data_IF_386792154695
#
_entry.id   IF_386792154695
#
_cell.length_a   1.000
_cell.length_b   1.000
_cell.length_c   1.000
_cell.angle_alpha   90.00
_cell.angle_beta   90.00
_cell.angle_gamma   90.00
#
_symmetry.space_group_name_H-M   'P 1'
#
loop_
_entity.id
_entity.type
_entity.pdbx_description
1 polymer ?
2 polymer ?
3 non-polymer ?
4 non-polymer ?
5 non-polymer ?
6 water ?
#
# COMPACT_ATOMS: atom_id res chain seq x y z
N UNK A 3 7.52 6.35 -20.63
CA UNK A 3 6.56 5.24 -20.81
C UNK A 3 6.37 4.54 -19.47
N UNK A 4 5.27 3.80 -19.33
CA UNK A 4 4.88 3.15 -18.06
C UNK A 4 4.33 1.76 -18.39
N UNK A 5 5.22 0.78 -18.66
CA UNK A 5 4.77 -0.53 -19.10
C UNK A 5 4.29 -1.40 -17.92
N UNK A 6 3.07 -1.96 -18.04
CA UNK A 6 2.47 -2.77 -16.96
C UNK A 6 3.37 -3.97 -16.64
N UNK A 7 4.16 -4.45 -17.60
CA UNK A 7 5.02 -5.64 -17.38
C UNK A 7 6.03 -5.36 -16.24
N UNK A 8 6.53 -4.13 -16.17
CA UNK A 8 7.54 -3.74 -15.16
C UNK A 8 6.84 -3.57 -13.81
N UNK A 9 5.62 -3.06 -13.84
CA UNK A 9 4.79 -2.86 -12.62
C UNK A 9 4.48 -4.23 -12.06
N UNK A 10 4.11 -5.20 -12.90
CA UNK A 10 3.91 -6.59 -12.43
C UNK A 10 5.23 -7.12 -11.85
N UNK A 11 6.35 -6.89 -12.55
CA UNK A 11 7.68 -7.41 -12.11
C UNK A 11 7.99 -6.89 -10.70
N UNK A 12 7.69 -5.64 -10.42
CA UNK A 12 7.91 -5.05 -9.07
C UNK A 12 7.11 -5.86 -8.02
N UNK A 13 5.86 -6.22 -8.31
CA UNK A 13 5.02 -6.99 -7.36
C UNK A 13 5.68 -8.34 -7.10
N UNK A 14 6.09 -9.04 -8.16
CA UNK A 14 6.56 -10.44 -8.07
C UNK A 14 7.90 -10.46 -7.34
N UNK A 15 8.67 -9.40 -7.53
CA UNK A 15 10.06 -9.25 -7.04
C UNK A 15 10.08 -9.28 -5.50
N UNK A 16 9.01 -8.86 -4.85
CA UNK A 16 9.03 -8.53 -3.40
C UNK A 16 8.16 -9.52 -2.60
N UNK A 17 7.75 -10.65 -3.20
CA UNK A 17 6.89 -11.67 -2.52
C UNK A 17 7.75 -12.53 -1.60
N UNK A 38 0.96 -14.06 21.44
CA UNK A 38 1.22 -13.01 20.41
C UNK A 38 -0.10 -12.29 20.06
N UNK A 39 -0.29 -11.07 20.55
CA UNK A 39 -1.54 -10.28 20.32
C UNK A 39 -1.49 -9.74 18.90
N UNK A 40 -2.65 -9.70 18.20
CA UNK A 40 -2.68 -9.48 16.76
C UNK A 40 -2.14 -8.10 16.35
N UNK A 41 -2.38 -7.07 17.16
CA UNK A 41 -1.92 -5.69 16.84
C UNK A 41 -0.38 -5.67 16.85
N UNK A 42 0.24 -6.29 17.85
CA UNK A 42 1.71 -6.45 17.91
C UNK A 42 2.18 -7.16 16.63
N UNK A 43 1.54 -8.27 16.25
CA UNK A 43 1.95 -9.05 15.05
C UNK A 43 1.79 -8.17 13.81
N UNK A 44 0.69 -7.41 13.71
CA UNK A 44 0.41 -6.59 12.50
C UNK A 44 1.47 -5.46 12.43
N UNK A 45 1.85 -4.86 13.57
CA UNK A 45 2.85 -3.75 13.62
C UNK A 45 4.23 -4.28 13.26
N UNK A 46 4.58 -5.45 13.75
CA UNK A 46 5.86 -6.10 13.43
C UNK A 46 5.90 -6.40 11.93
N UNK A 47 4.78 -6.83 11.33
CA UNK A 47 4.71 -7.11 9.87
C UNK A 47 4.82 -5.78 9.08
N UNK A 48 4.18 -4.72 9.57
CA UNK A 48 4.23 -3.41 8.91
C UNK A 48 5.69 -2.95 8.85
N UNK A 49 6.41 -3.06 9.95
CA UNK A 49 7.80 -2.57 10.02
C UNK A 49 8.62 -3.37 9.00
N UNK A 50 8.47 -4.68 9.00
CA UNK A 50 9.19 -5.54 8.03
C UNK A 50 8.88 -5.03 6.61
N UNK A 51 7.62 -4.81 6.30
CA UNK A 51 7.17 -4.60 4.91
C UNK A 51 7.52 -3.18 4.48
N UNK A 52 7.81 -2.27 5.40
CA UNK A 52 8.27 -0.93 4.98
C UNK A 52 9.60 -1.05 4.24
N UNK A 53 10.51 -1.88 4.73
CA UNK A 53 11.79 -2.13 4.05
C UNK A 53 11.51 -2.64 2.63
N UNK A 54 10.62 -3.59 2.51
CA UNK A 54 10.20 -4.19 1.22
C UNK A 54 9.59 -3.11 0.33
N UNK A 55 8.78 -2.25 0.90
CA UNK A 55 8.07 -1.22 0.11
C UNK A 55 9.08 -0.30 -0.60
N UNK A 56 10.16 0.07 0.05
CA UNK A 56 11.20 0.92 -0.56
C UNK A 56 11.76 0.19 -1.79
N UNK A 57 12.03 -1.10 -1.65
CA UNK A 57 12.58 -1.92 -2.76
C UNK A 57 11.54 -2.02 -3.88
N UNK A 58 10.26 -2.17 -3.54
CA UNK A 58 9.16 -2.16 -4.52
C UNK A 58 9.15 -0.82 -5.28
N UNK A 59 9.13 0.30 -4.57
CA UNK A 59 8.97 1.62 -5.20
C UNK A 59 10.13 1.89 -6.17
N UNK A 60 11.33 1.45 -5.82
CA UNK A 60 12.54 1.62 -6.66
C UNK A 60 12.36 0.90 -7.99
N UNK A 61 11.55 -0.16 -8.00
CA UNK A 61 11.28 -0.97 -9.21
C UNK A 61 10.14 -0.39 -10.05
N UNK A 62 9.44 0.62 -9.58
CA UNK A 62 8.36 1.26 -10.39
C UNK A 62 8.98 2.26 -11.33
N UNK A 63 8.70 2.14 -12.65
CA UNK A 63 9.34 3.00 -13.65
C UNK A 63 9.27 4.49 -13.22
N UNK A 64 10.42 5.15 -13.21
CA UNK A 64 10.60 6.62 -13.11
C UNK A 64 10.59 7.07 -11.65
N UNK A 65 10.15 6.24 -10.72
CA UNK A 65 10.15 6.63 -9.30
C UNK A 65 11.57 7.06 -8.88
N UNK A 66 12.58 6.22 -9.10
CA UNK A 66 13.97 6.46 -8.59
C UNK A 66 14.59 7.67 -9.30
N UNK A 67 13.92 8.18 -10.32
CA UNK A 67 14.37 9.33 -11.13
C UNK A 67 13.91 10.64 -10.50
N UNK A 68 12.92 10.57 -9.63
CA UNK A 68 12.40 11.75 -8.90
C UNK A 68 13.45 12.24 -7.93
N UNK A 69 13.45 13.55 -7.60
CA UNK A 69 14.33 14.06 -6.56
C UNK A 69 14.16 13.22 -5.30
N UNK A 70 15.25 12.96 -4.59
CA UNK A 70 15.20 12.18 -3.33
C UNK A 70 14.10 12.74 -2.40
N UNK A 71 14.03 14.05 -2.23
CA UNK A 71 13.06 14.67 -1.28
C UNK A 71 11.63 14.27 -1.70
N UNK A 72 11.37 14.18 -3.00
CA UNK A 72 10.04 13.83 -3.53
C UNK A 72 9.78 12.34 -3.29
N UNK A 73 10.78 11.47 -3.49
CA UNK A 73 10.64 10.03 -3.22
C UNK A 73 10.24 9.84 -1.75
N UNK A 74 10.84 10.61 -0.85
CA UNK A 74 10.54 10.54 0.59
C UNK A 74 9.10 10.99 0.81
N UNK A 75 8.72 12.13 0.25
CA UNK A 75 7.34 12.67 0.45
C UNK A 75 6.34 11.59 -0.01
N UNK A 76 6.56 10.99 -1.17
CA UNK A 76 5.58 10.07 -1.79
C UNK A 76 5.47 8.81 -0.95
N UNK A 77 6.58 8.31 -0.42
CA UNK A 77 6.54 7.09 0.37
C UNK A 77 5.98 7.42 1.75
N UNK A 78 6.27 8.58 2.31
CA UNK A 78 5.67 8.95 3.62
C UNK A 78 4.14 9.10 3.46
N UNK A 79 3.70 9.65 2.35
CA UNK A 79 2.28 9.94 2.08
C UNK A 79 1.55 8.63 1.84
N UNK A 80 2.17 7.69 1.16
CA UNK A 80 1.48 6.55 0.58
C UNK A 80 1.62 5.27 1.34
N UNK A 81 2.63 5.12 2.22
CA UNK A 81 3.05 3.79 2.71
C UNK A 81 1.87 3.00 3.25
N UNK A 82 1.00 3.63 4.01
CA UNK A 82 -0.03 2.88 4.75
C UNK A 82 -1.05 2.30 3.77
N UNK A 83 -1.50 3.12 2.83
CA UNK A 83 -2.39 2.61 1.76
C UNK A 83 -1.67 1.55 0.93
N UNK A 84 -0.39 1.74 0.66
CA UNK A 84 0.36 0.78 -0.15
C UNK A 84 0.47 -0.55 0.60
N UNK A 85 0.71 -0.55 1.90
CA UNK A 85 0.82 -1.83 2.65
C UNK A 85 -0.57 -2.47 2.76
N UNK A 86 -1.58 -1.68 2.98
CA UNK A 86 -2.95 -2.20 3.16
C UNK A 86 -3.41 -2.86 1.86
N UNK A 87 -3.15 -2.22 0.73
CA UNK A 87 -3.50 -2.76 -0.59
C UNK A 87 -2.79 -4.12 -0.76
N UNK A 88 -1.54 -4.20 -0.34
CA UNK A 88 -0.73 -5.43 -0.48
C UNK A 88 -1.28 -6.55 0.40
N UNK A 89 -1.45 -6.33 1.71
CA UNK A 89 -1.89 -7.46 2.57
C UNK A 89 -3.34 -7.81 2.25
N UNK A 90 -4.14 -6.86 1.75
CA UNK A 90 -5.55 -7.12 1.32
C UNK A 90 -5.57 -8.10 0.14
N UNK A 91 -4.73 -7.87 -0.84
CA UNK A 91 -4.67 -8.72 -2.04
C UNK A 91 -4.09 -10.07 -1.67
N UNK A 92 -3.13 -10.10 -0.75
CA UNK A 92 -2.48 -11.34 -0.27
C UNK A 92 -3.51 -12.24 0.41
N UNK A 93 -4.63 -11.67 0.84
CA UNK A 93 -5.59 -12.31 1.77
C UNK A 93 -6.84 -12.83 1.04
N UNK A 94 -6.87 -12.74 -0.29
CA UNK A 94 -8.13 -12.98 -1.07
C UNK A 94 -8.60 -14.42 -0.86
N UNK A 95 -7.71 -15.36 -0.54
CA UNK A 95 -8.11 -16.79 -0.34
C UNK A 95 -8.12 -17.14 1.15
N UNK A 96 -8.09 -16.15 2.04
CA UNK A 96 -8.20 -16.37 3.51
C UNK A 96 -9.65 -16.19 3.89
N UNK A 97 -10.18 -17.06 4.75
CA UNK A 97 -11.56 -16.97 5.26
C UNK A 97 -11.62 -15.94 6.40
N UNK A 98 -12.27 -14.79 6.17
CA UNK A 98 -12.57 -13.81 7.23
C UNK A 98 -11.27 -13.46 7.96
N UNK A 99 -10.19 -13.25 7.24
CA UNK A 99 -8.92 -12.88 7.86
C UNK A 99 -7.90 -12.40 6.87
N UNK A 100 -6.71 -12.10 7.35
CA UNK A 100 -5.64 -11.54 6.49
C UNK A 100 -4.43 -12.41 6.65
N UNK A 101 -3.61 -12.45 5.62
CA UNK A 101 -2.30 -13.11 5.65
C UNK A 101 -1.22 -12.01 5.70
N UNK A 102 -0.48 -11.94 6.79
CA UNK A 102 0.64 -10.97 6.98
C UNK A 102 1.88 -11.50 6.26
N UNK A 103 2.80 -10.61 5.92
CA UNK A 103 4.03 -10.91 5.20
C UNK A 103 4.92 -11.85 6.02
N UNK A 104 4.70 -11.91 7.34
CA UNK A 104 5.45 -12.75 8.30
C UNK A 104 4.96 -14.19 8.20
N UNK A 105 3.85 -14.40 7.48
CA UNK A 105 3.23 -15.73 7.32
C UNK A 105 2.15 -15.97 8.35
N UNK A 106 1.99 -15.07 9.35
CA UNK A 106 0.89 -15.18 10.35
C UNK A 106 -0.41 -14.75 9.67
N UNK A 107 -1.43 -15.60 9.74
CA UNK A 107 -2.84 -15.27 9.44
C UNK A 107 -3.43 -14.58 10.66
N UNK A 108 -4.28 -13.58 10.45
CA UNK A 108 -5.09 -12.99 11.55
C UNK A 108 -6.56 -13.09 11.15
N UNK A 109 -7.36 -13.65 12.02
CA UNK A 109 -8.81 -13.83 11.78
C UNK A 109 -9.55 -12.67 12.43
N UNK A 110 -10.72 -12.35 11.92
CA UNK A 110 -11.52 -11.24 12.45
C UNK A 110 -11.85 -11.48 13.92
N UNK A 111 -12.02 -12.72 14.36
CA UNK A 111 -12.34 -12.98 15.79
C UNK A 111 -11.21 -12.45 16.67
N UNK A 112 -9.97 -12.64 16.28
CA UNK A 112 -8.78 -12.18 17.01
C UNK A 112 -8.73 -10.65 16.99
N UNK A 113 -8.98 -10.05 15.83
CA UNK A 113 -9.01 -8.59 15.69
C UNK A 113 -10.09 -8.01 16.61
N UNK A 114 -11.30 -8.56 16.57
CA UNK A 114 -12.40 -8.12 17.46
C UNK A 114 -11.95 -8.22 18.92
N UNK A 115 -11.34 -9.35 19.28
CA UNK A 115 -10.94 -9.61 20.69
C UNK A 115 -9.79 -8.70 21.12
N UNK A 116 -9.15 -7.99 20.19
CA UNK A 116 -8.05 -7.04 20.49
C UNK A 116 -8.56 -5.59 20.49
N UNK A 117 -9.83 -5.36 20.17
CA UNK A 117 -10.40 -3.99 20.18
C UNK A 117 -10.29 -3.30 18.86
N UNK A 118 -9.94 -4.02 17.79
CA UNK A 118 -9.77 -3.40 16.46
C UNK A 118 -10.67 -4.09 15.42
N UNK A 119 -11.81 -4.61 15.85
CA UNK A 119 -12.72 -5.39 14.99
C UNK A 119 -13.34 -4.54 13.91
N UNK A 120 -13.68 -3.30 14.22
CA UNK A 120 -14.42 -2.43 13.27
C UNK A 120 -13.54 -2.17 12.04
N UNK A 121 -12.30 -1.77 12.23
CA UNK A 121 -11.44 -1.43 11.07
C UNK A 121 -11.07 -2.72 10.34
N UNK A 122 -10.88 -3.78 11.09
CA UNK A 122 -10.54 -5.12 10.50
C UNK A 122 -11.67 -5.54 9.54
N UNK A 123 -12.90 -5.38 9.97
CA UNK A 123 -14.09 -5.77 9.15
C UNK A 123 -14.21 -4.86 7.94
N UNK A 124 -13.82 -3.60 8.04
CA UNK A 124 -13.85 -2.73 6.85
C UNK A 124 -12.84 -3.26 5.84
N UNK A 125 -11.65 -3.64 6.29
CA UNK A 125 -10.65 -4.21 5.38
C UNK A 125 -11.27 -5.42 4.69
N UNK A 126 -11.87 -6.32 5.44
CA UNK A 126 -12.43 -7.57 4.85
C UNK A 126 -13.54 -7.25 3.84
N UNK A 127 -14.43 -6.33 4.18
CA UNK A 127 -15.70 -6.09 3.42
C UNK A 127 -15.44 -5.14 2.28
N UNK A 128 -14.57 -4.17 2.46
CA UNK A 128 -14.39 -3.16 1.41
C UNK A 128 -13.21 -3.50 0.49
N UNK A 129 -12.23 -4.23 0.97
CA UNK A 129 -10.99 -4.49 0.18
C UNK A 129 -10.88 -5.97 -0.17
N UNK A 130 -10.65 -6.83 0.81
CA UNK A 130 -10.33 -8.26 0.56
C UNK A 130 -11.47 -8.90 -0.26
N UNK A 131 -12.71 -8.78 0.20
CA UNK A 131 -13.87 -9.44 -0.43
C UNK A 131 -14.08 -8.90 -1.84
N UNK A 132 -13.84 -7.60 -2.04
CA UNK A 132 -14.09 -6.92 -3.34
C UNK A 132 -12.98 -7.31 -4.32
N UNK A 133 -11.74 -7.44 -3.83
CA UNK A 133 -10.61 -7.96 -4.63
C UNK A 133 -10.90 -9.42 -5.00
N UNK A 134 -11.38 -10.22 -4.05
CA UNK A 134 -11.71 -11.64 -4.28
C UNK A 134 -12.83 -11.70 -5.33
N UNK A 135 -13.87 -10.92 -5.15
CA UNK A 135 -15.08 -10.99 -6.01
C UNK A 135 -14.73 -10.64 -7.45
N UNK A 136 -13.83 -9.70 -7.71
CA UNK A 136 -13.51 -9.31 -9.10
C UNK A 136 -12.27 -10.07 -9.58
N UNK A 137 -11.70 -10.90 -8.70
CA UNK A 137 -10.42 -11.63 -8.92
C UNK A 137 -9.37 -10.64 -9.39
N UNK A 138 -9.28 -9.50 -8.72
CA UNK A 138 -8.22 -8.50 -9.02
C UNK A 138 -6.89 -9.24 -9.23
N UNK A 139 -6.18 -8.95 -10.31
CA UNK A 139 -4.90 -9.65 -10.60
C UNK A 139 -3.72 -8.79 -10.15
N UNK A 140 -2.53 -9.34 -10.19
CA UNK A 140 -1.35 -8.68 -9.58
C UNK A 140 -0.92 -7.48 -10.42
N UNK A 141 -1.18 -7.48 -11.73
CA UNK A 141 -0.91 -6.32 -12.60
C UNK A 141 -1.82 -5.17 -12.17
N UNK A 142 -3.08 -5.49 -11.87
CA UNK A 142 -4.07 -4.47 -11.47
C UNK A 142 -3.67 -3.92 -10.11
N UNK A 143 -3.29 -4.79 -9.19
CA UNK A 143 -2.88 -4.39 -7.84
C UNK A 143 -1.65 -3.52 -7.96
N UNK A 144 -0.69 -3.94 -8.81
CA UNK A 144 0.54 -3.20 -9.02
C UNK A 144 0.24 -1.82 -9.51
N UNK A 145 -0.67 -1.69 -10.50
CA UNK A 145 -1.04 -0.39 -11.10
C UNK A 145 -1.77 0.49 -10.08
N UNK A 146 -2.73 -0.04 -9.34
CA UNK A 146 -3.40 0.75 -8.27
C UNK A 146 -2.35 1.24 -7.26
N UNK A 147 -1.39 0.41 -6.89
CA UNK A 147 -0.33 0.81 -5.94
C UNK A 147 0.50 1.91 -6.57
N UNK A 148 0.88 1.82 -7.84
CA UNK A 148 1.69 2.86 -8.52
C UNK A 148 0.88 4.18 -8.61
N UNK A 149 -0.42 4.09 -8.80
CA UNK A 149 -1.30 5.29 -8.74
C UNK A 149 -1.23 5.91 -7.35
N UNK A 150 -1.36 5.11 -6.29
CA UNK A 150 -1.25 5.58 -4.89
C UNK A 150 0.11 6.24 -4.68
N UNK A 151 1.18 5.58 -5.13
CA UNK A 151 2.56 6.04 -4.95
C UNK A 151 2.72 7.41 -5.59
N UNK A 152 2.27 7.55 -6.82
CA UNK A 152 2.39 8.80 -7.60
C UNK A 152 1.22 9.69 -7.28
N UNK A 153 1.23 10.21 -6.08
CA UNK A 153 0.14 11.03 -5.52
C UNK A 153 0.48 12.50 -5.68
N UNK A 154 -0.08 13.20 -6.68
CA UNK A 154 0.35 14.55 -6.97
C UNK A 154 -0.16 15.53 -5.91
N UNK A 155 -1.03 15.07 -5.04
CA UNK A 155 -1.59 15.87 -3.93
C UNK A 155 -0.66 15.81 -2.71
N UNK A 156 0.38 14.96 -2.71
CA UNK A 156 1.33 14.88 -1.57
C UNK A 156 1.96 16.26 -1.31
N UNK A 157 1.90 16.75 -0.09
CA UNK A 157 2.30 18.15 0.18
C UNK A 157 3.83 18.24 0.11
N UNK A 158 4.32 19.33 -0.47
CA UNK A 158 5.74 19.71 -0.47
C UNK A 158 6.49 19.18 -1.67
N UNK A 159 5.84 18.45 -2.60
CA UNK A 159 6.50 17.96 -3.83
C UNK A 159 7.13 19.14 -4.56
N UNK A 160 8.37 18.98 -5.02
CA UNK A 160 9.14 20.01 -5.77
C UNK A 160 8.38 20.33 -7.08
N UNK A 161 7.77 19.33 -7.69
CA UNK A 161 7.08 19.51 -8.99
C UNK A 161 5.90 18.58 -9.07
N UNK A 162 4.72 18.97 -8.52
CA UNK A 162 3.56 18.09 -8.53
C UNK A 162 3.18 17.64 -9.96
N UNK A 163 3.33 18.50 -10.97
CA UNK A 163 2.93 18.21 -12.38
C UNK A 163 3.62 16.93 -12.85
N UNK A 164 4.88 16.78 -12.51
CA UNK A 164 5.72 15.62 -12.88
C UNK A 164 5.09 14.34 -12.31
N UNK A 165 4.64 14.39 -11.06
CA UNK A 165 3.97 13.23 -10.39
C UNK A 165 2.58 13.01 -11.02
N UNK A 166 1.89 14.08 -11.36
CA UNK A 166 0.57 14.00 -12.00
C UNK A 166 0.70 13.26 -13.34
N UNK A 167 1.74 13.59 -14.10
CA UNK A 167 2.03 12.94 -15.40
C UNK A 167 2.32 11.46 -15.17
N UNK A 168 3.11 11.10 -14.17
CA UNK A 168 3.42 9.68 -13.91
C UNK A 168 2.15 8.92 -13.53
N UNK A 169 1.28 9.52 -12.72
CA UNK A 169 0.02 8.90 -12.32
C UNK A 169 -0.83 8.65 -13.57
N UNK A 170 -0.92 9.66 -14.43
CA UNK A 170 -1.70 9.59 -15.70
C UNK A 170 -1.15 8.46 -16.60
N UNK A 171 0.16 8.30 -16.68
CA UNK A 171 0.75 7.22 -17.51
C UNK A 171 0.41 5.85 -16.90
N UNK A 172 0.36 5.75 -15.57
CA UNK A 172 -0.02 4.47 -14.92
C UNK A 172 -1.48 4.15 -15.25
N UNK A 173 -2.39 5.09 -15.04
CA UNK A 173 -3.82 4.77 -15.19
C UNK A 173 -4.15 4.62 -16.68
N UNK A 174 -3.41 5.28 -17.56
CA UNK A 174 -3.52 5.00 -19.03
C UNK A 174 -3.15 3.55 -19.30
N UNK A 175 -2.02 3.09 -18.75
CA UNK A 175 -1.52 1.71 -18.98
C UNK A 175 -2.49 0.70 -18.37
N UNK A 176 -3.04 1.03 -17.19
CA UNK A 176 -3.95 0.13 -16.48
C UNK A 176 -5.20 -0.08 -17.33
N UNK A 177 -5.79 1.01 -17.79
CA UNK A 177 -7.06 0.97 -18.54
C UNK A 177 -6.86 0.18 -19.83
N UNK A 178 -5.73 0.42 -20.50
CA UNK A 178 -5.37 -0.37 -21.70
C UNK A 178 -5.29 -1.85 -21.32
N UNK A 179 -4.60 -2.19 -20.22
CA UNK A 179 -4.43 -3.59 -19.75
C UNK A 179 -5.80 -4.20 -19.45
N UNK A 180 -6.65 -3.48 -18.71
CA UNK A 180 -8.02 -3.95 -18.41
C UNK A 180 -8.81 -4.22 -19.71
N UNK A 181 -8.75 -3.30 -20.69
CA UNK A 181 -9.55 -3.40 -21.95
C UNK A 181 -9.03 -4.58 -22.77
N UNK A 182 -7.78 -4.98 -22.58
CA UNK A 182 -7.12 -6.03 -23.40
C UNK A 182 -7.28 -7.40 -22.72
N UNK A 183 -7.17 -7.47 -21.39
CA UNK A 183 -7.11 -8.75 -20.63
C UNK A 183 -8.53 -9.22 -20.26
N UNK A 184 -9.42 -8.15 -20.01
CA UNK A 184 -10.82 -8.35 -19.54
C UNK A 184 -11.74 -7.53 -20.41
N UNK A 185 -11.71 -7.75 -21.74
CA UNK A 185 -12.50 -6.97 -22.70
C UNK A 185 -14.13 -7.20 -22.61
N UNK A 186 -14.41 -8.33 -21.86
CA UNK A 186 -15.81 -8.76 -21.45
C UNK A 186 -16.33 -7.87 -20.28
N UNK A 187 -15.51 -6.99 -19.72
CA UNK A 187 -15.91 -6.21 -18.51
C UNK A 187 -15.65 -4.71 -18.73
N UNK A 188 -16.59 -3.98 -19.36
CA UNK A 188 -16.38 -2.55 -19.76
C UNK A 188 -16.04 -1.71 -18.49
N UNK A 189 -16.62 -2.08 -17.35
CA UNK A 189 -16.55 -1.25 -16.13
C UNK A 189 -15.45 -1.69 -15.18
N UNK A 190 -14.57 -2.62 -15.55
CA UNK A 190 -13.54 -3.16 -14.62
C UNK A 190 -12.61 -2.02 -14.17
N UNK A 191 -12.13 -1.23 -15.12
CA UNK A 191 -11.21 -0.11 -14.83
C UNK A 191 -11.85 0.79 -13.76
N UNK A 192 -13.05 1.33 -14.02
CA UNK A 192 -13.78 2.18 -13.02
C UNK A 192 -13.86 1.45 -11.67
N UNK A 193 -14.20 0.17 -11.70
CA UNK A 193 -14.35 -0.65 -10.47
C UNK A 193 -13.02 -0.68 -9.69
N UNK A 194 -11.90 -0.79 -10.38
CA UNK A 194 -10.59 -0.82 -9.71
C UNK A 194 -10.35 0.55 -9.03
N UNK A 195 -10.56 1.63 -9.76
CA UNK A 195 -10.29 3.00 -9.28
C UNK A 195 -11.20 3.30 -8.09
N UNK A 196 -12.41 2.78 -8.11
CA UNK A 196 -13.42 3.07 -7.06
C UNK A 196 -13.18 2.25 -5.81
N UNK A 197 -12.11 1.48 -5.72
CA UNK A 197 -11.65 0.95 -4.39
C UNK A 197 -10.73 1.98 -3.71
N UNK A 198 -10.21 2.96 -4.43
CA UNK A 198 -9.16 3.85 -3.87
C UNK A 198 -9.76 4.73 -2.76
N UNK A 199 -11.00 5.23 -2.84
CA UNK A 199 -11.57 6.01 -1.72
C UNK A 199 -11.68 5.17 -0.45
N UNK A 200 -12.11 3.92 -0.58
CA UNK A 200 -12.22 3.01 0.58
C UNK A 200 -10.82 2.83 1.17
N UNK A 201 -9.83 2.62 0.32
CA UNK A 201 -8.47 2.43 0.78
C UNK A 201 -8.01 3.68 1.52
N UNK A 202 -8.28 4.85 0.98
CA UNK A 202 -7.91 6.15 1.61
C UNK A 202 -8.49 6.20 3.02
N UNK A 203 -9.77 5.88 3.16
CA UNK A 203 -10.50 5.97 4.41
C UNK A 203 -9.92 4.96 5.39
N UNK A 204 -9.75 3.75 4.94
CA UNK A 204 -9.22 2.67 5.77
C UNK A 204 -7.79 3.00 6.21
N UNK A 205 -6.98 3.56 5.32
CA UNK A 205 -5.60 3.96 5.65
C UNK A 205 -5.62 5.00 6.75
N UNK A 206 -6.52 5.98 6.65
CA UNK A 206 -6.59 7.06 7.66
C UNK A 206 -6.99 6.46 9.02
N UNK A 207 -7.94 5.55 9.05
CA UNK A 207 -8.37 4.96 10.33
C UNK A 207 -7.22 4.13 10.87
N UNK A 208 -6.56 3.37 10.05
CA UNK A 208 -5.42 2.56 10.50
C UNK A 208 -4.32 3.47 11.07
N UNK A 209 -4.07 4.58 10.44
CA UNK A 209 -3.05 5.53 10.94
C UNK A 209 -3.49 6.11 12.30
N UNK A 210 -4.77 6.38 12.46
CA UNK A 210 -5.29 6.89 13.74
C UNK A 210 -5.04 5.85 14.84
N UNK A 211 -5.33 4.59 14.58
CA UNK A 211 -5.02 3.47 15.52
C UNK A 211 -3.53 3.47 15.86
N UNK A 212 -2.66 3.53 14.85
CA UNK A 212 -1.19 3.47 15.08
C UNK A 212 -0.74 4.62 15.96
N UNK A 213 -1.23 5.83 15.74
CA UNK A 213 -0.85 7.00 16.58
C UNK A 213 -1.28 6.74 18.00
N UNK A 214 -2.47 6.18 18.17
CA UNK A 214 -2.97 5.88 19.53
C UNK A 214 -2.09 4.80 20.16
N UNK A 215 -1.75 3.73 19.42
CA UNK A 215 -0.89 2.67 19.99
C UNK A 215 0.40 3.30 20.48
N UNK A 216 0.95 4.23 19.69
CA UNK A 216 2.23 4.91 20.00
C UNK A 216 2.03 5.82 21.21
N UNK A 217 0.93 6.54 21.28
CA UNK A 217 0.69 7.47 22.42
C UNK A 217 0.60 6.65 23.71
N UNK A 218 -0.20 5.59 23.70
CA UNK A 218 -0.60 4.84 24.92
C UNK A 218 0.55 3.90 25.32
N UNK A 219 1.45 3.58 24.38
CA UNK A 219 2.53 2.61 24.58
C UNK A 219 1.98 1.19 24.77
N UNK A 220 0.87 0.83 24.11
CA UNK A 220 0.21 -0.49 24.32
C UNK A 220 0.90 -1.56 23.47
N UNK A 221 1.80 -1.18 22.54
CA UNK A 221 2.34 -2.06 21.47
C UNK A 221 3.79 -1.71 21.18
N UNK A 222 4.73 -2.68 21.11
CA UNK A 222 6.05 -2.44 20.53
C UNK A 222 5.89 -1.92 19.10
N UNK A 223 6.57 -0.81 18.79
CA UNK A 223 6.60 -0.21 17.42
C UNK A 223 8.06 -0.11 17.02
N UNK A 224 8.44 -0.87 16.00
CA UNK A 224 9.84 -0.99 15.54
C UNK A 224 10.26 0.30 14.81
N UNK A 225 11.54 0.43 14.49
CA UNK A 225 12.17 1.74 14.16
C UNK A 225 11.55 2.35 12.92
N UNK A 226 11.31 1.57 11.86
CA UNK A 226 10.90 2.15 10.57
C UNK A 226 9.45 2.60 10.68
N UNK A 227 8.61 1.76 11.26
CA UNK A 227 7.20 2.13 11.51
C UNK A 227 7.17 3.37 12.42
N UNK A 228 8.03 3.44 13.42
CA UNK A 228 8.08 4.61 14.33
C UNK A 228 8.47 5.85 13.51
N UNK A 229 9.47 5.74 12.66
CA UNK A 229 9.90 6.86 11.83
C UNK A 229 8.74 7.36 10.97
N UNK A 230 7.94 6.47 10.41
CA UNK A 230 6.83 6.85 9.54
C UNK A 230 5.81 7.65 10.37
N UNK A 231 5.77 7.43 11.65
CA UNK A 231 4.81 8.16 12.54
C UNK A 231 5.42 9.46 13.05
N UNK A 232 6.70 9.76 12.74
CA UNK A 232 7.37 11.06 13.08
C UNK A 232 6.70 12.21 12.35
N UNK A 233 6.77 13.42 12.92
CA UNK A 233 6.34 14.67 12.25
C UNK A 233 7.24 14.94 11.04
N UNK A 234 6.73 15.56 9.96
CA UNK A 234 7.58 15.92 8.82
C UNK A 234 8.48 17.13 9.08
N UNK B 1 14.04 13.31 11.08
CA UNK B 1 14.87 13.57 9.84
C UNK B 1 14.52 12.56 8.73
N UNK B 2 13.67 11.57 9.05
CA UNK B 2 13.41 10.37 8.19
C UNK B 2 14.75 9.69 7.81
N UNK B 3 15.56 9.35 8.82
CA UNK B 3 16.91 8.77 8.58
C UNK B 3 16.83 7.48 7.77
N UNK B 4 16.02 6.53 8.20
CA UNK B 4 16.03 5.17 7.62
C UNK B 4 15.58 5.29 6.17
N UNK B 5 14.49 6.03 5.93
CA UNK B 5 13.90 6.14 4.58
C UNK B 5 14.92 6.76 3.61
N UNK B 6 15.58 7.86 3.98
CA UNK B 6 16.62 8.50 3.15
C UNK B 6 17.74 7.50 2.85
N UNK B 7 18.19 6.77 3.85
CA UNK B 7 19.32 5.83 3.71
C UNK B 7 18.94 4.77 2.67
N UNK B 8 17.73 4.23 2.77
CA UNK B 8 17.31 3.09 1.94
C UNK B 8 17.12 3.58 0.51
N UNK B 9 16.64 4.81 0.34
CA UNK B 9 16.34 5.34 -1.02
C UNK B 9 17.65 5.69 -1.74
N UNK B 10 18.65 6.22 -1.01
CA UNK B 10 19.93 6.69 -1.60
C UNK B 10 20.72 5.48 -2.10
N UNK B 11 20.60 4.37 -1.39
CA UNK B 11 21.54 3.25 -1.55
C UNK B 11 21.23 2.51 -2.83
N UNK B 12 22.25 2.29 -3.66
CA UNK B 12 22.15 1.64 -5.00
C UNK B 12 22.36 0.14 -4.86
N UNK B 13 22.98 -0.30 -3.74
CA UNK B 13 23.49 -1.68 -3.45
C UNK B 13 23.04 -2.66 -4.53
X LIG C 1 1.89 -7.03 5.78
X LIG C 1 2.02 -7.98 6.58
X LIG C 1 1.73 -7.17 4.58
X LIG C 1 1.98 -5.62 6.32
X LIG C 1 0.91 -5.20 7.28
X LIG C 1 0.80 -3.71 7.37
X LIG C 1 -0.32 -3.19 8.24
X LIG C 1 -0.43 -1.68 8.23
X LIG C 1 -1.59 -1.14 9.05
X LIG C 1 -1.35 -1.17 10.53
X LIG C 1 -2.42 -0.50 11.36
X LIG C 1 -2.66 -1.10 12.72
X LIG C 1 -4.10 -1.01 13.20
X LIG C 1 -4.63 -2.30 13.78
X LIG C 1 -5.77 -2.91 13.03
X LIG C 1 -5.56 -3.02 11.56
X LIG C 1 -6.48 -3.94 10.85
X LIG C 1 -5.87 -4.54 9.60
X LIG D 1 -5.32 12.33 -9.84
X LIG E 1 2.67 0.08 -21.80
X LIG E 1 2.45 1.46 -22.04
X LIG E 1 1.55 -0.57 -21.05
X LIG E 1 1.91 -1.84 -20.47
X LIG F 1 0.38 5.76 -20.59
X LIG F 1 1.26 4.73 -20.22
X LIG F 1 0.98 6.86 -21.36
X LIG F 1 0.08 7.94 -21.57
X LIG G 1 0.59 8.83 5.73
X LIG G 1 -0.22 9.34 4.69
X LIG G 1 0.53 7.38 5.83
X LIG G 1 1.08 6.69 4.69
X LIG H 1 -16.42 -7.69 19.60
X LIG H 1 -16.13 -6.91 18.45
X LIG H 1 -16.69 -9.11 19.30
X LIG H 1 -15.56 -9.93 19.52
X LIG I 1 -17.28 -5.29 -14.28
X LIG I 1 -17.65 -6.23 -15.31
X LIG I 1 -15.83 -5.32 -13.92
X LIG I 1 -15.42 -6.34 -13.03
#
# INVERSE_FOLDING_TARGET
SMEMPVDRILEAELAVEQKSDQGVEGPGGTGGSGSSPNDPVTNICQAADKQLFTLVEWAKRIPHFSSLPLDDQVILLRAGWNELLIASFSHRSIDVRDGILLATGLHVHRNSAHSAGVGAIFDRVLTELVSKMRDMRMDKTELGCLRAIILFNPDAKGLSNPSEVEVLREKVYASLETYCKQKYPEQQGRFAKLLLRLPALRSIGLKCLEHLFFFKLIGDTPIDTFLMEMLEAPHQLA
KHKILHRLLQDSSY
PLM C1 O1 O2 C2 C3 C4 C5 C6 C7 C8 C9 CA CB CC CD CE CF CG
CL CL
EDO C1 O1 C2 O2
EDO C1 O1 C2 O2
EDO C1 O1 C2 O2
EDO C1 O1 C2 O2
EDO C1 O1 C2 O2
#
